data_IF_161893281892
#
_entry.id   IF_161893281892
#
_cell.length_a   1.000
_cell.length_b   1.000
_cell.length_c   1.000
_cell.angle_alpha   90.00
_cell.angle_beta   90.00
_cell.angle_gamma   90.00
#
_symmetry.space_group_name_H-M   'P 1'
#
loop_
_entity.id
_entity.type
_entity.pdbx_description
1 polymer ?
#
# COMPACT_ATOMS: atom_id res chain seq x y z
N UNK A 1 -7.51 26.77 4.73
CA UNK A 1 -8.43 26.54 3.94
C UNK A 1 -9.97 25.74 3.71
N UNK A 2 -11.13 25.82 3.44
CA UNK A 2 -12.36 25.43 3.33
C UNK A 2 -12.19 24.06 2.60
N UNK A 3 -12.05 22.90 3.16
CA UNK A 3 -11.78 21.86 2.12
C UNK A 3 -13.33 21.61 1.04
N UNK A 4 -13.15 22.02 -0.07
CA UNK A 4 -14.20 21.69 -1.57
C UNK A 4 -14.25 20.19 -1.52
N UNK A 5 -15.32 19.52 -1.40
CA UNK A 5 -15.49 18.06 -1.76
C UNK A 5 -15.76 18.00 -3.27
N UNK A 6 -16.76 18.79 -3.96
CA UNK A 6 -16.92 18.66 -5.03
C UNK A 6 -15.95 19.12 -6.11
N UNK A 7 -15.00 20.16 -5.62
CA UNK A 7 -13.91 20.69 -6.68
C UNK A 7 -13.02 19.20 -6.66
N UNK A 8 -12.80 18.31 -5.05
CA UNK A 8 -12.16 17.47 -4.99
C UNK A 8 -12.49 16.53 -5.91
N UNK A 9 -13.90 15.82 -5.99
CA UNK A 9 -14.31 14.95 -7.01
C UNK A 9 -14.42 15.05 -8.70
N UNK A 10 -13.79 16.25 -8.87
CA UNK A 10 -13.77 16.15 -10.34
C UNK A 10 -12.59 16.11 -11.07
N UNK A 11 -11.57 15.64 -9.83
CA UNK A 11 -10.24 14.75 -10.18
C UNK A 11 -10.67 13.19 -10.33
N UNK A 12 -11.43 12.67 -10.45
CA UNK A 12 -12.20 11.80 -10.08
C UNK A 12 -13.52 11.15 -11.03
N UNK A 13 -12.84 10.98 -12.32
CA UNK A 13 -14.34 10.60 -14.07
C UNK A 13 -14.90 9.98 -13.32
N UNK A 14 -14.97 9.01 -12.72
CA UNK A 14 -15.43 8.10 -12.39
C UNK A 14 -16.62 7.90 -11.56
N UNK A 15 -16.70 9.31 -10.61
CA UNK A 15 -18.05 9.78 -10.05
C UNK A 15 -18.62 10.58 -10.55
N UNK A 16 -18.73 10.88 -11.97
CA UNK A 16 -19.71 11.80 -12.50
C UNK A 16 -20.37 10.59 -13.11
N UNK A 17 -20.38 9.72 -13.14
CA UNK A 17 -21.43 8.20 -13.46
C UNK A 17 -23.02 8.23 -12.82
N UNK A 18 -23.79 8.06 -13.80
CA UNK A 18 -24.92 7.88 -12.95
C UNK A 18 -25.41 6.31 -13.24
N UNK A 19 -25.88 5.59 -12.27
CA UNK A 19 -26.13 4.10 -12.23
C UNK A 19 -27.80 4.43 -11.72
N UNK A 20 -27.95 3.54 -12.28
CA UNK A 20 -30.29 3.93 -12.03
C UNK A 20 -30.69 5.02 -12.09
N UNK A 21 -30.40 6.24 -13.11
CA UNK A 21 -30.42 7.45 -13.19
C UNK A 21 -30.77 8.50 -11.71
N UNK A 22 -29.43 7.59 -10.64
CA UNK A 22 -28.83 8.66 -9.78
C UNK A 22 -27.47 8.87 -9.96
N UNK A 23 -27.35 9.76 -9.35
CA UNK A 23 -25.52 9.85 -9.20
C UNK A 23 -25.03 8.88 -8.23
N UNK A 24 -23.95 8.44 -8.77
CA UNK A 24 -22.91 7.03 -8.41
C UNK A 24 -22.57 7.68 -6.87
N UNK A 25 -22.99 6.77 -6.27
CA UNK A 25 -22.25 6.43 -4.23
C UNK A 25 -21.33 5.36 -4.23
N UNK A 26 -20.20 5.38 -4.13
CA UNK A 26 -19.10 4.49 -3.80
C UNK A 26 -18.40 4.23 -2.70
N UNK A 27 -18.60 3.89 -2.03
CA UNK A 27 -18.44 3.40 -0.47
C UNK A 27 -17.15 2.68 -0.33
N UNK A 28 -17.00 1.57 -1.06
CA UNK A 28 -15.81 0.72 -1.22
C UNK A 28 -14.36 0.90 -1.52
N UNK A 29 -13.89 2.31 -1.56
CA UNK A 29 -12.76 2.67 -1.80
C UNK A 29 -11.69 1.88 -0.70
N UNK A 30 -11.87 1.12 0.54
CA UNK A 30 -11.05 -0.10 0.99
C UNK A 30 -10.73 -1.06 0.33
N UNK A 31 -11.51 -1.81 -0.67
CA UNK A 31 -11.64 -2.89 -1.35
C UNK A 31 -10.64 -2.64 -2.58
N UNK A 32 -10.92 -1.54 -2.69
CA UNK A 32 -10.57 -0.94 -4.19
C UNK A 32 -10.52 0.79 -4.32
N UNK A 33 -9.69 1.39 -4.32
CA UNK A 33 -9.66 3.37 -4.06
C UNK A 33 -9.81 3.25 -5.67
N UNK A 34 -10.95 4.25 -5.51
CA UNK A 34 -10.81 5.22 -7.01
C UNK A 34 -9.81 5.90 -7.56
N UNK A 35 -9.29 5.76 -8.96
CA UNK A 35 -7.77 6.62 -9.38
C UNK A 35 -8.28 8.24 -9.89
N UNK A 36 -7.48 8.84 -9.43
CA UNK A 36 -7.53 10.73 -9.88
C UNK A 36 -7.16 10.21 -11.08
N UNK A 37 -7.54 11.44 -12.05
CA UNK A 37 -7.18 11.55 -13.43
C UNK A 37 -5.64 11.45 -13.42
N UNK A 38 -4.78 12.64 -12.70
CA UNK A 38 -3.62 12.38 -12.53
C UNK A 38 -2.76 11.29 -12.61
N UNK A 39 -3.19 10.08 -11.84
CA UNK A 39 -2.32 9.05 -11.61
C UNK A 39 -3.36 7.80 -13.01
N UNK A 40 -3.88 8.02 -13.40
CA UNK A 40 -4.01 7.26 -14.44
C UNK A 40 -3.13 7.58 -15.94
N UNK A 41 -3.05 9.02 -16.09
CA UNK A 41 -2.54 9.56 -17.36
C UNK A 41 -0.84 9.92 -16.84
N UNK A 42 -0.84 9.93 -16.08
CA UNK A 42 0.59 9.36 -15.51
C UNK A 42 0.98 7.98 -15.72
N UNK A 43 0.58 6.91 -15.75
CA UNK A 43 1.02 5.64 -16.19
C UNK A 43 1.00 5.67 -17.46
N UNK A 44 -0.28 6.21 -17.99
CA UNK A 44 -0.18 6.20 -19.35
C UNK A 44 0.94 6.57 -20.27
N UNK A 45 1.16 7.84 -19.73
CA UNK A 45 2.58 8.62 -20.01
C UNK A 45 3.98 7.63 -19.94
N UNK A 46 4.22 7.32 -18.47
CA UNK A 46 5.10 6.18 -18.69
C UNK A 46 5.15 5.16 -19.59
N UNK A 47 4.05 4.40 -20.31
CA UNK A 47 4.19 3.77 -21.35
C UNK A 47 4.26 4.11 -22.98
N UNK A 48 4.07 5.34 -23.01
CA UNK A 48 4.51 5.87 -24.00
C UNK A 48 5.92 6.80 -23.92
N UNK A 49 6.09 6.69 -23.49
CA UNK A 49 7.64 7.61 -23.08
C UNK A 49 8.84 7.16 -22.43
N UNK A 50 8.75 6.35 -21.54
CA UNK A 50 9.71 6.22 -20.50
C UNK A 50 9.45 4.17 -20.46
N UNK A 51 9.04 3.94 -20.73
CA UNK A 51 8.63 2.42 -20.42
C UNK A 51 9.82 1.78 -20.82
N UNK A 52 11.03 1.48 -19.38
CA UNK A 52 12.13 0.34 -19.58
C UNK A 52 12.43 0.33 -18.25
N UNK A 53 13.82 -0.74 -18.88
CA UNK A 53 14.14 -1.50 -17.54
C UNK A 53 14.45 -0.42 -16.63
N UNK A 54 14.16 -0.38 -15.25
CA UNK A 54 14.64 0.35 -13.74
C UNK A 54 16.03 -0.15 -13.21
N UNK A 55 16.92 0.16 -13.11
CA UNK A 55 18.56 0.39 -12.59
C UNK A 55 18.98 -0.72 -13.72
N UNK A 56 18.78 -1.77 -14.28
CA UNK A 56 19.64 -2.37 -15.65
C UNK A 56 19.99 -2.17 -16.55
N UNK A 57 19.38 -1.07 -17.09
CA UNK A 57 19.66 -0.66 -18.57
C UNK A 57 20.84 1.01 -18.83
N UNK A 58 21.74 0.54 -19.73
CA UNK A 58 22.57 1.41 -19.34
C UNK A 58 21.85 2.77 -20.61
N UNK A 59 21.14 2.29 -21.21
CA UNK A 59 20.77 3.07 -22.23
C UNK A 59 19.98 4.50 -21.54
N UNK A 60 19.35 5.76 -22.52
CA UNK A 60 18.41 6.74 -22.03
C UNK A 60 17.26 6.50 -21.66
N UNK A 61 16.81 5.73 -21.96
CA UNK A 61 15.07 5.56 -21.50
C UNK A 61 15.18 4.74 -20.12
N UNK A 62 15.81 3.50 -19.94
CA UNK A 62 16.40 3.31 -18.56
C UNK A 62 16.86 3.72 -17.30
N UNK A 63 17.63 5.27 -18.10
CA UNK A 63 17.74 5.94 -17.04
C UNK A 63 16.99 7.08 -16.70
N UNK A 64 15.81 7.17 -17.93
CA UNK A 64 14.75 8.33 -17.36
C UNK A 64 13.45 7.33 -16.12
N UNK A 65 13.04 6.07 -16.58
CA UNK A 65 12.46 4.85 -15.72
C UNK A 65 13.15 5.23 -14.51
N UNK A 66 14.57 4.88 -13.64
CA UNK A 66 15.31 4.99 -12.83
C UNK A 66 14.86 6.19 -12.63
N UNK A 67 15.55 7.53 -13.16
CA UNK A 67 15.12 8.31 -12.28
C UNK A 67 14.18 9.20 -11.60
N UNK A 68 12.74 8.99 -12.55
CA UNK A 68 11.56 8.67 -11.97
C UNK A 68 11.19 7.90 -10.83
N UNK A 69 11.43 6.46 -11.19
CA UNK A 69 11.39 5.73 -9.70
C UNK A 69 12.25 6.02 -8.54
N UNK A 70 12.91 6.36 -8.47
CA UNK A 70 13.67 7.64 -7.40
C UNK A 70 13.31 8.39 -7.05
N UNK A 71 12.94 9.48 -7.74
CA UNK A 71 11.69 10.71 -7.49
C UNK A 71 10.62 10.35 -6.59
N UNK A 72 10.02 9.07 -7.32
CA UNK A 72 8.69 8.67 -6.47
C UNK A 72 9.06 8.13 -4.66
N UNK A 73 10.23 7.30 -4.98
CA UNK A 73 10.95 7.04 -3.66
C UNK A 73 11.09 8.43 -2.49
N UNK A 74 11.49 9.51 -3.15
CA UNK A 74 11.83 10.15 -2.57
C UNK A 74 10.66 11.04 -2.10
N UNK A 75 9.69 10.85 -2.40
CA UNK A 75 8.50 11.88 -2.61
C UNK A 75 7.68 11.45 -1.13
N UNK A 76 7.62 9.78 -1.30
CA UNK A 76 6.95 9.15 -0.19
C UNK A 76 7.78 9.25 0.90
N UNK A 77 9.45 9.36 0.95
CA UNK A 77 10.53 9.38 1.65
C UNK A 77 9.94 10.72 2.72
N UNK A 78 9.63 11.81 2.20
CA UNK A 78 9.37 13.09 2.38
C UNK A 78 7.61 12.70 3.08
N UNK A 79 6.69 12.24 2.54
CA UNK A 79 5.71 12.41 2.97
C UNK A 79 5.34 11.74 4.24
N UNK A 80 5.93 10.65 4.13
CA UNK A 80 6.20 10.04 5.78
C UNK A 80 7.03 10.43 6.28
N UNK A 81 7.96 11.11 6.77
CA UNK A 81 9.04 11.89 7.31
C UNK A 81 10.04 10.87 7.43
N UNK A 82 10.53 9.53 6.82
CA UNK A 82 11.26 8.69 7.04
C UNK A 82 12.85 9.45 6.79
N UNK A 83 13.36 8.95 7.48
CA UNK A 83 15.19 9.36 7.25
C UNK A 83 15.84 8.56 6.31
N UNK A 84 15.48 7.60 5.31
CA UNK A 84 16.46 7.78 4.18
C UNK A 84 15.57 6.73 3.43
N UNK A 85 15.29 6.79 2.18
CA UNK A 85 14.92 6.92 1.03
C UNK A 85 15.06 5.04 0.93
N UNK A 86 16.42 4.05 1.18
CA UNK A 86 16.02 2.73 1.88
C UNK A 86 15.24 2.27 2.62
N UNK A 87 14.76 3.33 3.25
CA UNK A 87 13.65 2.71 4.26
C UNK A 87 12.25 2.82 3.54
N UNK A 88 12.31 3.27 2.06
CA UNK A 88 11.33 2.95 0.87
C UNK A 88 11.19 1.88 0.34
N UNK A 89 9.98 0.90 0.50
CA UNK A 89 10.67 -0.24 -0.37
C UNK A 89 9.16 -0.27 -1.13
N UNK A 90 8.50 -0.52 -2.26
CA UNK A 90 7.33 -0.45 -3.12
C UNK A 90 7.23 -2.14 -2.83
N UNK A 91 5.82 -2.48 -3.12
CA UNK A 91 5.32 -3.44 -3.17
C UNK A 91 4.05 -3.45 -4.00
N UNK A 92 3.79 -4.36 -4.23
CA UNK A 92 2.21 -4.48 -5.16
C UNK A 92 1.09 -4.33 -4.36
N UNK A 93 0.86 -4.24 -2.89
CA UNK A 93 -0.64 -3.96 -1.91
C UNK A 93 0.14 -4.52 -0.61
N UNK A 94 -0.97 -3.73 0.56
CA UNK A 94 -0.72 -4.62 1.52
C UNK A 94 -0.53 -5.90 2.38
N UNK A 95 -0.94 -6.36 1.59
CA UNK A 95 -0.83 -8.15 1.82
C UNK A 95 1.03 -8.74 1.78
N UNK A 96 1.22 -8.13 0.34
CA UNK A 96 3.39 -8.59 0.32
C UNK A 96 3.97 -7.62 1.14
N UNK A 97 3.50 -6.56 1.53
CA UNK A 97 4.56 -5.37 2.29
C UNK A 97 4.09 -6.04 3.70
N UNK A 98 2.94 -6.90 4.46
CA UNK A 98 3.00 -7.21 5.43
C UNK A 98 3.80 -9.20 5.67
N UNK A 99 3.49 -9.54 4.38
CA UNK A 99 3.93 -10.64 4.41
C UNK A 99 5.75 -10.33 4.58
N UNK A 100 6.15 -9.80 3.95
CA UNK A 100 7.95 -8.93 3.69
C UNK A 100 8.43 -8.89 4.98
N UNK A 101 7.19 -8.07 5.85
CA UNK A 101 7.86 -7.34 7.17
C UNK A 101 7.78 -8.98 8.15
N UNK A 102 6.52 -9.29 8.31
CA UNK A 102 6.48 -10.27 9.17
C UNK A 102 7.71 -11.82 8.45
N UNK A 103 7.82 -12.15 7.93
CA UNK A 103 9.03 -13.26 7.34
C UNK A 103 10.63 -12.79 7.36
N UNK A 104 10.64 -11.08 7.19
CA UNK A 104 12.03 -10.83 7.12
C UNK A 104 12.80 -10.30 8.72
N UNK A 105 11.04 -9.99 9.17
CA UNK A 105 11.12 -9.77 11.14
C UNK A 105 11.81 -11.08 12.04
N UNK A 106 10.61 -12.06 11.31
CA UNK A 106 10.68 -13.53 12.23
C UNK A 106 11.77 -14.05 11.51
N UNK A 107 12.89 -13.52 10.73
CA UNK A 107 14.09 -14.58 10.34
C UNK A 107 14.95 -13.86 11.00
N UNK A 108 15.23 -12.68 11.34
CA UNK A 108 16.26 -11.71 11.28
C UNK A 108 16.13 -11.50 13.16
N UNK A 109 15.13 -11.28 13.63
CA UNK A 109 14.74 -10.54 15.18
C UNK A 109 14.30 -11.77 15.95
N UNK A 110 13.38 -12.67 15.47
CA UNK A 110 12.32 -13.53 16.29
C UNK A 110 13.22 -15.18 16.59
N UNK A 111 12.91 -15.70 17.44
CA UNK A 111 13.07 -17.14 18.14
C UNK A 111 12.03 -17.62 18.71
N UNK A 112 11.51 -18.86 18.63
CA UNK A 112 10.84 -19.52 19.42
C UNK A 112 10.22 -19.24 20.42
N UNK A 113 9.00 -19.02 20.30
CA UNK A 113 8.40 -18.64 21.91
C UNK A 113 8.32 -17.40 21.87
N UNK A 114 8.83 -16.26 21.02
CA UNK A 114 8.34 -14.97 21.18
C UNK A 114 7.22 -14.46 20.49
N UNK A 115 6.54 -13.09 21.19
CA UNK A 115 5.09 -13.41 20.92
C UNK A 115 5.16 -12.11 19.99
N UNK A 116 3.58 -12.34 19.21
CA UNK A 116 3.40 -11.25 18.53
C UNK A 116 1.98 -11.02 18.79
N UNK A 117 1.18 -9.33 18.92
CA UNK A 117 -0.09 -9.20 19.17
C UNK A 117 -0.59 -9.12 18.00
N UNK A 118 -1.67 -9.03 17.83
CA UNK A 118 -2.99 -8.57 16.65
C UNK A 118 -4.31 -8.64 17.61
N UNK A 119 -5.15 -7.99 16.68
CA UNK A 119 -6.43 -7.85 17.48
C UNK A 119 -7.14 -8.73 16.69
N UNK A 120 -8.14 -9.14 17.18
CA UNK A 120 -9.66 -9.72 16.24
C UNK A 120 -10.20 -9.16 15.12
N UNK A 121 -10.09 -7.94 15.67
CA UNK A 121 -10.55 -6.86 14.08
C UNK A 121 -9.74 -7.09 13.12
N UNK A 122 -8.59 -7.48 13.12
CA UNK A 122 -7.43 -7.36 12.07
C UNK A 122 -8.04 -8.21 10.63
N UNK A 123 -7.59 -7.25 9.34
CA UNK A 123 -7.60 -8.08 8.16
C UNK A 123 -7.19 -9.35 8.05
N UNK A 124 -7.57 -10.41 7.26
CA UNK A 124 -6.87 -11.71 7.17
C UNK A 124 -5.42 -11.10 6.82
N UNK A 125 -4.65 -10.52 5.66
CA UNK A 125 -3.58 -10.17 5.28
C UNK A 125 -2.82 -9.98 6.75
N UNK A 126 -3.14 -9.37 7.72
CA UNK A 126 -2.47 -9.19 8.85
C UNK A 126 -2.08 -10.65 9.68
N UNK A 127 -3.38 -10.71 10.15
CA UNK A 127 -3.58 -12.52 10.98
C UNK A 127 -2.65 -13.32 10.32
N UNK A 128 -3.15 -13.67 9.47
CA UNK A 128 -2.52 -15.22 8.12
C UNK A 128 -1.05 -14.89 7.63
N UNK A 129 -0.43 -13.64 7.76
CA UNK A 129 0.96 -13.52 7.99
C UNK A 129 2.04 -13.79 9.18
N UNK A 130 0.90 -13.49 10.10
CA UNK A 130 2.04 -14.11 11.00
C UNK A 130 1.47 -15.58 12.10
N UNK A 131 0.56 -15.72 11.34
CA UNK A 131 -0.05 -17.69 12.03
C UNK A 131 0.76 -18.24 10.65
N UNK A 132 1.23 -18.04 9.42
CA UNK A 132 2.73 -18.63 8.87
C UNK A 132 3.56 -18.29 9.76
N UNK A 133 4.23 -17.23 10.17
CA UNK A 133 5.38 -17.37 10.66
C UNK A 133 5.54 -18.34 12.28
N UNK A 134 4.02 -18.10 12.91
CA UNK A 134 3.81 -19.05 14.74
C UNK A 134 3.80 -20.44 13.73
N UNK A 135 3.50 -20.78 13.00
CA UNK A 135 3.83 -22.26 12.23
C UNK A 135 5.41 -22.80 11.81
N UNK A 136 6.02 -21.46 11.37
CA UNK A 136 7.03 -22.05 11.19
C UNK A 136 8.35 -22.14 12.10
N UNK A 137 8.22 -21.03 12.63
CA UNK A 137 9.57 -20.34 13.92
C UNK A 137 9.03 -21.00 15.10
N UNK A 138 7.50 -20.94 15.47
CA UNK A 138 6.94 -21.24 17.38
C UNK A 138 7.14 -20.21 17.41
N UNK A 139 6.67 -19.17 16.77
CA UNK A 139 6.17 -17.38 17.56
C UNK A 139 5.01 -17.72 18.02
N UNK A 140 4.76 -17.82 19.41
CA UNK A 140 3.22 -17.43 19.98
C UNK A 140 2.10 -15.70 18.99
N UNK A 141 0.94 -16.14 18.56
CA UNK A 141 0.22 -14.95 18.25
C UNK A 141 -0.62 -15.37 19.33
N UNK A 142 -0.79 -13.79 19.77
CA UNK A 142 -1.64 -13.31 20.95
C UNK A 142 -2.62 -12.26 20.44
N UNK A 143 -4.10 -12.79 20.60
CA UNK A 143 -5.07 -11.90 19.99
C UNK A 143 -6.47 -11.11 21.45
N UNK A 144 -5.77 -9.67 20.82
CA UNK A 144 -6.43 -8.95 21.53
C UNK A 144 -7.78 -9.00 21.34
N UNK A 145 -8.90 -9.30 22.09
CA UNK A 145 -10.19 -9.60 22.39
C UNK A 145 -10.76 -7.90 22.02
N UNK A 146 -12.28 -8.21 21.33
CA UNK A 146 -12.71 -7.11 21.13
C UNK A 146 -14.21 -6.93 22.09
N UNK A 147 -15.34 -6.46 22.30
CA UNK A 147 -16.64 -6.19 23.07
C UNK A 147 -17.16 -6.04 22.30
N UNK A 148 -19.01 -6.96 23.01
CA UNK A 148 -19.82 -6.35 21.77
C UNK A 148 -20.08 -4.80 21.61
N UNK A 149 -19.27 -3.73 21.64
CA UNK A 149 -19.50 -2.34 21.07
C UNK A 149 -18.27 -2.03 19.99
N UNK A 150 -17.22 -2.78 19.68
CA UNK A 150 -16.47 -2.69 18.66
C UNK A 150 -15.24 -2.50 19.38
N UNK A 151 -15.16 -2.51 20.77
CA UNK A 151 -13.83 -1.87 21.33
C UNK A 151 -13.11 -2.60 21.51
N UNK A 152 -11.56 -2.92 21.47
CA UNK A 152 -10.22 -3.21 21.98
C UNK A 152 -10.25 -3.33 23.56
#
# INVERSE_FOLDING_TARGET
MQYDVNKIREDFPILSRSVYGKPLVYLDNGATTQKPRCVVESITDEYYSVNANVHRGVHFLSQQATNLHEASRETVRRFINARSISEIVFTRGTTESINLVASSFADSQMKEGDEVIVSVMEHHSNIVSWQLQAARKGIVLKVIPMNNRGEL
#
